data_IF_935859396835
#
_entry.id   IF_935859396835
#
_cell.length_a   1.000
_cell.length_b   1.000
_cell.length_c   1.000
_cell.angle_alpha   90.00
_cell.angle_beta   90.00
_cell.angle_gamma   90.00
#
_symmetry.space_group_name_H-M   'P 1'
#
loop_
_entity.id
_entity.type
_entity.pdbx_description
1 polymer ?
#
# COMPACT_ATOMS: atom_id res chain seq x y z
N UNK A 1 -41.15 63.34 31.75
CA UNK A 1 -40.20 62.35 32.04
C UNK A 1 -40.63 61.53 30.93
N UNK A 2 -38.92 61.32 30.55
CA UNK A 2 -38.98 60.48 29.22
C UNK A 2 -37.69 59.62 29.90
N UNK A 3 -38.06 58.47 30.17
CA UNK A 3 -36.63 57.80 30.51
C UNK A 3 -37.21 56.05 30.15
N UNK A 4 -35.98 55.25 29.58
CA UNK A 4 -35.70 54.09 29.01
C UNK A 4 -36.84 53.02 28.32
N UNK A 5 -36.42 53.31 26.78
CA UNK A 5 -36.52 52.05 26.43
C UNK A 5 -35.33 51.07 25.34
N UNK A 6 -34.60 50.49 26.08
CA UNK A 6 -33.30 50.15 25.61
C UNK A 6 -33.49 48.82 25.91
N UNK A 7 -33.48 47.92 24.89
CA UNK A 7 -32.88 46.50 25.18
C UNK A 7 -33.28 45.17 24.84
N UNK A 8 -33.85 45.35 23.63
CA UNK A 8 -34.37 43.84 23.17
C UNK A 8 -33.30 44.01 21.54
N UNK A 9 -32.82 44.90 21.20
CA UNK A 9 -31.91 44.58 19.83
C UNK A 9 -30.53 44.14 19.68
N UNK A 10 -29.70 43.81 20.84
CA UNK A 10 -28.49 43.86 20.99
C UNK A 10 -28.40 41.71 21.17
N UNK A 11 -29.15 41.66 21.22
CA UNK A 11 -28.74 39.80 21.78
C UNK A 11 -29.50 39.32 20.41
N UNK A 12 -30.04 39.76 19.42
CA UNK A 12 -30.12 38.87 17.80
C UNK A 12 -29.49 39.08 17.42
N UNK A 13 -28.39 40.04 17.11
CA UNK A 13 -27.06 40.07 16.73
C UNK A 13 -25.99 39.51 16.93
N UNK A 14 -25.74 39.22 18.25
CA UNK A 14 -24.89 38.68 19.28
C UNK A 14 -24.97 36.96 18.51
N UNK A 15 -26.27 36.76 18.36
CA UNK A 15 -26.39 35.29 18.08
C UNK A 15 -26.73 34.86 16.84
N UNK A 16 -26.59 35.43 15.97
CA UNK A 16 -26.04 35.65 14.24
C UNK A 16 -25.34 35.91 14.12
N UNK A 17 -24.14 36.25 14.91
CA UNK A 17 -22.80 35.97 14.55
C UNK A 17 -21.96 35.40 14.93
N UNK A 18 -22.64 34.77 16.38
CA UNK A 18 -21.79 33.17 16.91
C UNK A 18 -22.29 32.14 16.00
N UNK A 19 -23.67 31.90 15.52
CA UNK A 19 -24.38 31.41 14.76
C UNK A 19 -23.23 31.15 13.25
N UNK A 20 -23.12 32.62 12.38
CA UNK A 20 -22.09 32.89 11.80
C UNK A 20 -20.60 32.21 11.38
N UNK A 21 -20.25 32.47 12.98
CA UNK A 21 -18.55 32.05 13.42
C UNK A 21 -18.76 30.11 13.39
N UNK A 22 -19.70 29.31 14.44
CA UNK A 22 -19.90 28.29 14.23
C UNK A 22 -20.26 27.74 12.95
N UNK A 23 -20.57 28.09 11.93
CA UNK A 23 -20.86 27.33 10.69
C UNK A 23 -19.61 27.80 10.05
N UNK A 24 -18.93 28.66 10.06
CA UNK A 24 -17.76 28.47 9.63
C UNK A 24 -16.72 27.47 10.04
N UNK A 25 -16.74 27.40 11.63
CA UNK A 25 -15.53 26.54 12.17
C UNK A 25 -16.37 25.55 11.87
N UNK A 26 -17.21 24.75 11.65
CA UNK A 26 -17.88 23.42 11.12
C UNK A 26 -17.53 22.80 9.66
N UNK A 27 -16.92 24.18 8.86
CA UNK A 27 -16.32 24.10 7.63
C UNK A 27 -14.89 23.50 7.24
N UNK A 28 -14.24 23.61 8.10
CA UNK A 28 -12.71 23.38 8.33
C UNK A 28 -13.13 21.61 9.17
N UNK A 29 -14.46 21.22 8.64
CA UNK A 29 -14.20 19.32 9.28
C UNK A 29 -13.23 18.87 8.20
N UNK A 30 -12.11 18.51 8.66
CA UNK A 30 -11.18 17.25 7.97
C UNK A 30 -11.56 17.17 6.82
N UNK A 31 -10.31 17.14 6.03
CA UNK A 31 -9.24 16.51 4.94
C UNK A 31 -10.11 15.26 4.80
N UNK A 32 -10.97 14.08 4.05
CA UNK A 32 -11.55 13.68 4.18
C UNK A 32 -10.01 12.48 3.79
N UNK A 33 -9.91 11.25 4.92
CA UNK A 33 -9.06 10.34 4.90
C UNK A 33 -8.41 9.54 3.28
N UNK A 34 -9.68 9.55 2.92
CA UNK A 34 -9.65 9.45 1.26
C UNK A 34 -8.91 10.18 -0.04
N UNK A 35 -8.61 11.73 0.60
CA UNK A 35 -8.39 12.61 -0.09
C UNK A 35 -6.67 12.51 0.33
N UNK A 36 -5.72 12.08 1.01
CA UNK A 36 -4.55 11.73 1.28
C UNK A 36 -4.31 10.44 0.60
N UNK A 37 -4.91 9.53 0.11
CA UNK A 37 -4.29 8.43 -0.43
C UNK A 37 -4.03 7.04 0.51
N UNK A 38 -4.42 5.96 0.24
CA UNK A 38 -4.08 5.10 0.87
C UNK A 38 -2.43 4.92 1.77
N UNK A 39 -2.65 4.34 3.06
CA UNK A 39 -1.07 3.84 3.71
C UNK A 39 -0.78 2.84 3.07
N UNK A 40 0.44 2.42 2.51
CA UNK A 40 0.87 0.90 2.10
C UNK A 40 2.44 1.07 3.61
N UNK A 41 1.98 -0.07 3.96
CA UNK A 41 2.83 -0.54 4.90
C UNK A 41 4.12 -1.51 4.28
N UNK A 42 5.18 -1.23 4.34
CA UNK A 42 6.61 -1.93 2.83
C UNK A 42 7.60 -2.14 4.18
N UNK A 43 7.84 -3.63 3.71
CA UNK A 43 9.03 -4.30 4.84
C UNK A 43 10.03 -4.00 4.57
N UNK A 44 10.87 -3.48 5.28
CA UNK A 44 12.13 -3.34 5.31
C UNK A 44 13.07 -4.82 5.41
N UNK A 45 14.53 -5.12 4.93
CA UNK A 45 15.18 -5.76 4.84
C UNK A 45 16.64 -5.50 5.93
N UNK A 46 16.75 -6.74 6.42
CA UNK A 46 18.01 -6.66 7.34
C UNK A 46 19.37 -6.05 7.14
N UNK A 47 19.95 -5.42 6.99
CA UNK A 47 21.27 -5.36 7.08
C UNK A 47 22.18 -5.35 8.17
N UNK A 48 22.92 -6.37 8.10
CA UNK A 48 23.18 -7.13 8.85
C UNK A 48 22.71 -7.17 10.54
N UNK A 49 23.31 -7.32 11.44
CA UNK A 49 22.56 -7.94 12.89
C UNK A 49 21.91 -6.42 13.53
N UNK A 50 21.69 -5.86 13.47
CA UNK A 50 20.71 -4.65 13.94
C UNK A 50 20.53 -3.20 13.04
N UNK A 51 20.22 -3.16 11.94
CA UNK A 51 19.92 -2.12 11.24
C UNK A 51 19.08 -2.98 10.07
N UNK A 52 17.99 -1.92 9.64
CA UNK A 52 17.52 -2.82 8.53
C UNK A 52 17.20 -1.82 7.21
N UNK A 53 17.08 -1.59 6.03
CA UNK A 53 17.06 -1.00 4.55
C UNK A 53 16.05 -0.81 4.78
N UNK A 54 15.35 -0.06 3.84
CA UNK A 54 13.82 0.17 2.52
C UNK A 54 14.87 0.94 1.47
N UNK A 55 14.59 0.23 0.43
CA UNK A 55 15.29 1.13 -0.97
C UNK A 55 14.31 2.24 -1.00
N UNK A 56 14.89 3.43 -1.30
CA UNK A 56 13.69 4.56 -1.63
C UNK A 56 12.72 4.70 -3.21
N UNK A 57 13.68 3.78 -3.88
CA UNK A 57 12.90 2.79 -5.02
C UNK A 57 11.84 2.69 -4.88
N UNK A 58 11.51 1.67 -3.97
CA UNK A 58 10.17 0.87 -3.50
C UNK A 58 9.60 2.09 -2.84
N UNK A 59 9.62 3.27 -1.99
CA UNK A 59 8.90 4.17 -1.57
C UNK A 59 8.42 5.03 -2.97
N UNK A 60 9.36 5.74 -3.70
CA UNK A 60 8.84 6.43 -5.04
C UNK A 60 8.28 5.46 -5.39
N UNK A 61 7.85 4.47 -5.76
CA UNK A 61 7.07 3.94 -6.34
C UNK A 61 5.77 3.41 -6.13
N UNK A 62 5.41 3.56 -4.84
CA UNK A 62 4.16 3.43 -3.83
C UNK A 62 3.74 5.17 -3.74
N UNK A 63 4.49 6.03 -3.57
CA UNK A 63 3.76 7.55 -4.08
C UNK A 63 3.82 8.27 -5.20
N UNK A 64 4.37 7.17 -6.39
CA UNK A 64 3.67 7.16 -7.69
C UNK A 64 2.42 7.25 -7.44
N UNK A 65 2.26 6.14 -7.08
CA UNK A 65 0.84 5.74 -7.45
C UNK A 65 -0.20 6.08 -6.85
N UNK A 66 -0.16 7.62 -5.95
CA UNK A 66 -0.73 8.48 -5.09
C UNK A 66 -1.18 8.04 -3.68
N UNK A 67 -0.38 6.98 -2.86
CA UNK A 67 -0.44 5.81 -1.57
C UNK A 67 1.10 6.61 -0.84
N UNK A 68 0.94 6.56 0.40
CA UNK A 68 2.07 7.01 1.53
C UNK A 68 2.65 5.59 1.59
N UNK A 69 3.89 5.58 2.37
CA UNK A 69 4.73 4.72 2.99
C UNK A 69 4.74 4.77 4.49
N UNK A 70 4.03 3.36 5.11
CA UNK A 70 4.90 3.57 7.07
C UNK A 70 5.88 2.22 6.59
N UNK A 71 7.46 2.45 7.02
CA UNK A 71 7.93 1.52 6.92
C UNK A 71 7.75 -0.23 8.60
N UNK A 72 8.02 -1.61 7.95
CA UNK A 72 7.75 -2.21 8.77
C UNK A 72 9.23 -3.19 8.75
N UNK A 73 9.88 -2.61 10.50
CA UNK A 73 10.59 -3.67 10.41
C UNK A 73 11.17 -4.81 10.42
N UNK A 74 12.08 -5.70 9.98
CA UNK A 74 12.58 -7.27 9.38
C UNK A 74 11.97 -8.11 11.06
N UNK A 75 12.36 -7.65 12.08
CA UNK A 75 12.09 -8.15 13.44
C UNK A 75 11.17 -7.05 14.06
N UNK A 76 10.46 -6.82 13.73
CA UNK A 76 8.70 -5.89 14.15
C UNK A 76 8.13 -7.30 14.93
N UNK A 77 7.27 -7.12 16.18
CA UNK A 77 6.87 -7.97 17.46
C UNK A 77 5.49 -8.32 16.22
N UNK A 78 4.62 -9.32 16.86
CA UNK A 78 3.26 -9.54 16.19
C UNK A 78 2.71 -8.21 16.93
N UNK A 79 2.20 -8.17 17.87
CA UNK A 79 1.78 -6.74 18.77
C UNK A 79 1.99 -5.44 17.45
N UNK A 80 3.11 -4.94 16.85
CA UNK A 80 3.19 -3.70 16.41
C UNK A 80 2.95 -4.35 14.88
N UNK A 81 3.04 -5.38 14.24
CA UNK A 81 2.68 -5.65 12.91
C UNK A 81 1.47 -5.65 13.13
N UNK A 82 0.31 -6.28 13.67
CA UNK A 82 -0.91 -6.11 14.65
C UNK A 82 -1.71 -4.93 14.10
N UNK A 83 -1.01 -3.65 15.00
CA UNK A 83 -1.02 -2.41 14.95
C UNK A 83 -1.23 -1.78 13.74
N UNK A 84 0.20 -2.03 12.86
CA UNK A 84 0.14 -1.58 11.53
C UNK A 84 -0.66 -1.76 11.04
N UNK A 85 -0.94 -2.94 10.67
CA UNK A 85 -2.24 -4.09 9.65
C UNK A 85 -3.33 -3.40 9.69
N UNK A 86 -3.79 -2.54 11.43
CA UNK A 86 -4.91 -2.53 11.32
C UNK A 86 -4.96 -0.91 10.67
N UNK A 87 -4.01 0.29 11.03
CA UNK A 87 -3.93 1.49 10.25
C UNK A 87 -3.47 1.41 9.22
N UNK A 88 -3.23 0.50 7.83
CA UNK A 88 -2.68 0.25 6.54
C UNK A 88 -3.82 -0.05 5.69
N UNK A 89 -3.83 -0.22 4.56
CA UNK A 89 -4.22 -0.42 3.38
C UNK A 89 -3.96 -1.65 2.69
N UNK A 90 -3.03 -2.28 2.79
CA UNK A 90 -2.33 -3.26 1.96
C UNK A 90 -0.46 -3.18 2.42
N UNK A 91 0.46 -4.24 2.40
CA UNK A 91 1.72 -4.57 2.21
C UNK A 91 2.21 -4.72 1.04
N UNK A 92 3.32 -4.18 1.11
CA UNK A 92 4.57 -4.44 0.11
C UNK A 92 5.58 -5.30 0.39
N UNK A 93 6.29 -6.54 0.10
CA UNK A 93 7.36 -7.04 0.31
C UNK A 93 8.03 -6.98 -0.44
N UNK A 94 9.73 -6.21 -0.39
CA UNK A 94 10.08 -6.25 -1.35
C UNK A 94 11.43 -7.38 -1.60
N UNK A 95 12.61 -6.73 -2.42
CA UNK A 95 13.62 -7.64 -3.04
C UNK A 95 14.10 -7.75 -1.72
N UNK A 96 14.93 -8.81 -2.04
CA UNK A 96 16.56 -9.04 -0.99
C UNK A 96 17.21 -10.05 -0.90
N UNK A 97 17.38 -10.80 0.35
CA UNK A 97 18.25 -12.20 0.00
C UNK A 97 17.97 -12.53 1.55
N UNK A 98 17.02 -12.23 2.43
CA UNK A 98 17.12 -12.77 3.92
C UNK A 98 15.59 -13.57 3.99
N UNK A 99 15.82 -14.87 4.74
CA UNK A 99 14.20 -15.64 5.20
C UNK A 99 13.56 -15.09 5.22
N UNK A 100 12.29 -15.85 5.17
CA UNK A 100 10.97 -15.18 5.49
C UNK A 100 10.81 -14.93 7.22
N UNK A 101 10.67 -13.41 7.40
CA UNK A 101 10.50 -13.62 9.17
C UNK A 101 9.54 -13.41 8.85
N UNK A 102 8.88 -13.74 11.04
CA UNK A 102 7.78 -13.67 11.63
C UNK A 102 6.90 -12.52 11.58
N UNK A 103 7.64 -11.80 11.13
CA UNK A 103 6.78 -10.11 11.06
C UNK A 103 5.70 -10.00 9.53
N UNK A 104 6.66 -10.74 8.59
CA UNK A 104 5.83 -11.04 6.95
C UNK A 104 5.00 -12.32 7.30
N UNK A 105 5.21 -13.25 7.99
CA UNK A 105 3.86 -14.67 7.67
C UNK A 105 2.85 -13.85 9.11
N UNK A 106 2.86 -13.27 9.98
CA UNK A 106 1.87 -12.61 10.63
C UNK A 106 1.09 -11.61 9.22
N UNK A 107 1.54 -10.61 9.10
CA UNK A 107 0.69 -10.26 7.78
C UNK A 107 0.00 -10.71 7.02
N UNK A 108 0.70 -12.28 6.45
CA UNK A 108 0.15 -12.62 5.80
C UNK A 108 -1.57 -13.42 6.05
N UNK A 109 -1.36 -14.01 7.39
CA UNK A 109 -2.19 -14.74 8.26
C UNK A 109 -3.26 -13.56 8.74
N UNK A 110 -2.92 -12.67 9.15
CA UNK A 110 -3.45 -11.28 9.20
C UNK A 110 -4.84 -10.60 8.00
N UNK A 111 -3.94 -11.03 7.08
CA UNK A 111 -4.63 -10.95 5.09
C UNK A 111 -5.71 -11.92 5.32
N UNK A 112 -5.28 -12.98 5.10
CA UNK A 112 -6.05 -14.26 5.00
C UNK A 112 -7.45 -14.07 5.73
N UNK A 113 -7.02 -14.17 6.75
CA UNK A 113 -8.41 -14.07 7.82
C UNK A 113 -9.08 -12.64 7.66
N UNK A 114 -8.86 -11.64 7.16
CA UNK A 114 -9.22 -10.31 6.80
C UNK A 114 -10.31 -10.73 5.23
N UNK A 115 -9.62 -11.24 4.52
CA UNK A 115 -9.99 -11.97 3.41
C UNK A 115 -11.29 -12.85 3.47
N UNK A 116 -10.98 -13.76 4.35
CA UNK A 116 -12.50 -14.82 5.06
C UNK A 116 -13.07 -14.06 5.26
N UNK A 117 -13.43 -13.19 6.12
CA UNK A 117 -14.35 -11.76 6.62
C UNK A 117 -14.97 -11.17 5.96
N UNK A 118 -14.25 -11.14 4.81
CA UNK A 118 -14.92 -10.19 3.23
C UNK A 118 -14.24 -8.94 3.72
N UNK A 119 -12.98 -8.64 4.32
CA UNK A 119 -12.09 -7.13 4.43
C UNK A 119 -10.79 -7.68 3.70
N UNK A 120 -10.83 -7.83 2.54
CA UNK A 120 -9.62 -7.75 1.71
C UNK A 120 -8.25 -7.19 2.04
N UNK A 121 -7.58 -7.28 2.43
CA UNK A 121 -6.10 -6.76 2.55
C UNK A 121 -4.83 -7.05 1.18
N UNK A 122 -5.06 -6.04 0.52
CA UNK A 122 -3.73 -6.93 -0.71
C UNK A 122 -2.66 -6.72 -0.27
N UNK A 123 -1.78 -7.47 -0.92
CA UNK A 123 0.00 -7.89 -0.65
C UNK A 123 0.40 -7.95 -1.31
N UNK A 124 1.02 -7.50 -1.88
CA UNK A 124 2.48 -7.00 -3.16
C UNK A 124 3.89 -7.80 -2.53
N UNK A 125 4.26 -8.60 -3.72
CA UNK A 125 5.57 -9.09 -3.70
C UNK A 125 6.59 -9.18 -4.51
N UNK A 126 7.87 -8.64 -4.34
CA UNK A 126 8.67 -8.44 -5.61
C UNK A 126 9.84 -8.58 -5.36
N UNK A 127 9.97 -9.92 -6.47
CA UNK A 127 11.67 -10.36 -6.28
C UNK A 127 11.33 -11.30 -4.75
N UNK A 128 12.63 -11.38 -3.51
CA UNK A 128 12.46 -12.37 -2.76
C UNK A 128 10.79 -11.82 -2.07
N UNK A 129 10.09 -10.78 -2.14
CA UNK A 129 8.38 -10.80 -1.74
C UNK A 129 8.15 -11.88 -2.44
N UNK A 130 8.16 -11.65 -3.48
CA UNK A 130 7.13 -13.05 -4.28
C UNK A 130 7.90 -14.32 -3.99
N UNK A 131 8.72 -14.53 -3.60
CA UNK A 131 9.51 -16.19 -2.83
C UNK A 131 9.04 -16.46 -1.59
N UNK A 132 8.44 -15.16 -0.65
CA UNK A 132 8.29 -15.23 0.44
C UNK A 132 6.87 -15.52 0.57
N UNK A 133 5.90 -15.02 -0.03
CA UNK A 133 4.07 -15.37 -0.74
C UNK A 133 4.04 -16.58 -1.26
N UNK A 134 5.10 -17.61 -1.85
CA UNK A 134 4.91 -19.00 -2.37
C UNK A 134 5.42 -19.86 -1.06
N UNK A 135 6.09 -19.41 -0.04
CA UNK A 135 6.67 -20.22 1.03
C UNK A 135 5.72 -19.79 1.99
N UNK A 136 4.96 -18.70 2.54
CA UNK A 136 3.99 -18.76 3.24
C UNK A 136 2.75 -19.29 2.90
N UNK A 137 1.92 -19.31 1.18
CA UNK A 137 1.10 -19.52 0.72
C UNK A 137 1.00 -21.39 0.95
N UNK A 138 2.38 -21.52 0.76
CA UNK A 138 2.95 -23.02 1.03
C UNK A 138 2.82 -24.29 2.12
N UNK A 139 3.00 -22.38 3.11
CA UNK A 139 3.48 -23.30 4.53
C UNK A 139 4.69 -24.11 4.86
N UNK A 140 5.56 -23.97 3.62
CA UNK A 140 7.07 -24.93 3.19
C UNK A 140 8.25 -23.84 2.42
N UNK A 141 9.24 -23.77 4.00
CA UNK A 141 10.56 -23.57 3.01
C UNK A 141 11.09 -23.48 1.87
N UNK A 142 11.05 -24.84 1.59
CA UNK A 142 11.49 -25.49 0.65
C UNK A 142 10.60 -25.88 -0.58
N UNK A 143 9.73 -24.86 -0.71
CA UNK A 143 8.46 -25.03 -1.71
C UNK A 143 9.55 -24.20 -3.26
N UNK A 144 10.36 -23.19 -3.06
CA UNK A 144 11.13 -22.76 -4.05
C UNK A 144 11.96 -23.57 -4.78
N UNK A 145 11.92 -23.71 -6.61
CA UNK A 145 13.30 -24.24 -7.03
C UNK A 145 14.67 -23.31 -7.07
N UNK A 146 15.55 -23.98 -7.26
CA UNK A 146 17.01 -22.94 -7.64
C UNK A 146 17.35 -23.53 -9.02
N UNK A 147 18.29 -23.06 -9.40
CA UNK A 147 18.86 -22.99 -10.52
C UNK A 147 18.55 -22.33 -12.00
N UNK A 148 17.85 -20.96 -12.00
CA UNK A 148 18.08 -20.55 -12.69
C UNK A 148 18.60 -19.24 -12.94
N UNK A 149 19.53 -19.11 -13.96
CA UNK A 149 20.18 -17.89 -14.15
C UNK A 149 19.67 -16.28 -14.83
N UNK A 150 19.49 -15.72 -14.03
CA UNK A 150 18.33 -14.71 -14.19
C UNK A 150 18.84 -13.15 -13.57
N UNK A 151 20.24 -13.13 -13.24
CA UNK A 151 20.51 -12.01 -12.58
C UNK A 151 20.77 -11.07 -13.29
N UNK A 152 20.86 -9.88 -13.45
CA UNK A 152 20.83 -8.93 -14.62
C UNK A 152 20.17 -8.67 -15.37
N UNK A 153 19.56 -9.76 -16.21
CA UNK A 153 19.26 -9.76 -17.17
C UNK A 153 17.67 -9.17 -17.31
N UNK A 154 17.56 -8.31 -18.39
CA UNK A 154 15.53 -8.14 -18.65
C UNK A 154 14.86 -8.92 -19.84
N UNK A 155 13.76 -9.45 -19.60
CA UNK A 155 13.21 -10.32 -20.24
C UNK A 155 11.79 -9.65 -20.30
N UNK A 156 11.19 -10.06 -21.67
CA UNK A 156 9.93 -9.83 -21.83
C UNK A 156 8.98 -10.97 -20.88
N UNK A 157 7.83 -9.83 -20.91
CA UNK A 157 6.66 -11.25 -19.90
C UNK A 157 5.82 -11.86 -21.90
N UNK A 158 5.94 -13.15 -21.15
CA UNK A 158 5.09 -13.96 -21.91
C UNK A 158 3.48 -14.23 -20.97
N UNK A 159 2.94 -13.41 -21.46
CA UNK A 159 1.37 -13.71 -21.33
C UNK A 159 1.10 -14.95 -21.06
N UNK A 160 0.29 -15.47 -20.04
CA UNK A 160 -1.00 -16.84 -20.70
C UNK A 160 -2.37 -15.87 -21.02
N UNK A 161 -2.98 -16.69 -21.51
CA UNK A 161 -4.17 -16.58 -22.14
C UNK A 161 -5.48 -15.87 -20.65
N UNK A 162 -4.93 -16.37 -19.11
CA UNK A 162 -5.61 -15.88 -18.33
C UNK A 162 -5.63 -14.50 -18.12
N UNK A 163 -3.79 -13.89 -18.26
CA UNK A 163 -4.15 -12.75 -18.33
C UNK A 163 -4.92 -11.44 -18.54
N UNK A 164 -5.56 -11.61 -20.11
CA UNK A 164 -7.06 -10.91 -19.87
C UNK A 164 -8.09 -10.67 -19.44
N UNK A 165 -8.16 -11.51 -18.50
CA UNK A 165 -9.32 -11.55 -17.33
C UNK A 165 -8.80 -11.15 -15.98
N UNK A 166 -7.54 -11.12 -15.87
CA UNK A 166 -6.75 -10.77 -14.36
C UNK A 166 -7.16 -9.88 -14.20
N UNK A 167 -7.17 -9.14 -12.61
CA UNK A 167 -7.79 -8.48 -12.03
C UNK A 167 -6.14 -7.56 -11.98
N UNK A 168 -5.13 -7.63 -12.28
CA UNK A 168 -3.94 -7.33 -12.45
C UNK A 168 -3.20 -6.12 -14.07
N UNK A 169 -3.62 -7.41 -14.89
CA UNK A 169 -3.21 -7.15 -16.51
C UNK A 169 -4.87 -6.92 -16.83
N UNK A 170 -6.02 -7.14 -16.76
CA UNK A 170 -6.62 -6.86 -17.96
C UNK A 170 -7.42 -5.31 -18.03
N UNK A 171 -6.84 -4.25 -17.22
CA UNK A 171 -7.08 -3.26 -17.84
C UNK A 171 -5.55 -2.37 -18.60
N UNK A 172 -4.10 -3.12 -18.47
CA UNK A 172 -3.08 -3.05 -19.43
C UNK A 172 -3.32 -3.54 -21.16
N UNK A 173 -4.62 -4.33 -20.87
CA UNK A 173 -4.20 -4.73 -22.07
C UNK A 173 -4.37 -4.17 -23.47
N UNK A 174 -5.12 -2.80 -23.06
CA UNK A 174 -5.65 -1.76 -24.72
C UNK A 174 -3.94 -0.98 -24.40
N UNK A 175 -3.46 -0.78 -23.81
CA UNK A 175 -2.09 0.18 -24.17
C UNK A 175 -1.29 -0.61 -24.14
N UNK A 176 -1.16 -2.16 -23.83
CA UNK A 176 0.15 -2.84 -23.60
C UNK A 176 0.34 -3.43 -25.24
N UNK A 177 -0.94 -3.87 -25.74
CA UNK A 177 -0.94 -4.33 -27.35
C UNK A 177 -0.51 -3.25 -28.21
N UNK A 178 -0.49 -2.24 -28.06
CA UNK A 178 0.02 -1.33 -29.26
C UNK A 178 1.17 -0.75 -28.74
N UNK A 179 2.14 -1.51 -27.65
CA UNK A 179 3.03 -1.35 -27.88
C UNK A 179 4.61 -1.64 -27.84
N UNK A 180 4.24 -2.98 -28.26
CA UNK A 180 5.40 -4.53 -28.22
C UNK A 180 5.07 -4.85 -29.85
N UNK A 181 6.53 -4.18 -30.42
CA UNK A 181 6.59 -4.83 -31.49
C UNK A 181 7.60 -5.50 -30.94
N UNK A 182 7.22 -7.10 -31.66
CA UNK A 182 8.09 -8.54 -31.52
C UNK A 182 9.18 -8.10 -32.44
N UNK A 183 9.83 -7.71 -31.73
CA UNK A 183 11.25 -7.61 -32.24
C UNK A 183 12.11 -8.98 -32.54
N UNK A 184 11.46 -9.67 -33.25
CA UNK A 184 12.29 -10.96 -33.44
C UNK A 184 13.80 -10.76 -32.92
N UNK A 185 14.60 -11.73 -32.67
CA UNK A 185 16.07 -11.81 -32.23
C UNK A 185 16.72 -11.56 -33.74
N UNK A 186 16.03 -11.94 -34.80
CA UNK A 186 16.94 -11.87 -36.10
C UNK A 186 16.30 -10.25 -36.72
N UNK A 187 15.78 -9.53 -36.14
CA UNK A 187 15.99 -7.85 -36.40
C UNK A 187 16.70 -7.10 -35.82
N UNK A 188 17.05 -7.40 -34.54
CA UNK A 188 18.46 -7.04 -33.16
C UNK A 188 19.88 -6.91 -34.21
N UNK A 189 20.13 -7.89 -35.01
CA UNK A 189 21.34 -8.31 -35.94
C UNK A 189 21.14 -8.05 -37.14
#
# INVERSE_FOLDING_TARGET
PRLLMAGAGRVSLLLASVLRSAVTFSALQSEDASERGPIIAVMSQPLGNATDYLPASYVKWIELGGARVVPVMHESTDREVDAIFANTNGLLLIGGGAPVCSAARRFFANAVEAARAGDAYPIWGTCLGFEWLMQMAAEEDSVLHDGFDSENLPLPLDLTPAAAGSRLLAEAGETMAQRSPRLSVLEAL
#
